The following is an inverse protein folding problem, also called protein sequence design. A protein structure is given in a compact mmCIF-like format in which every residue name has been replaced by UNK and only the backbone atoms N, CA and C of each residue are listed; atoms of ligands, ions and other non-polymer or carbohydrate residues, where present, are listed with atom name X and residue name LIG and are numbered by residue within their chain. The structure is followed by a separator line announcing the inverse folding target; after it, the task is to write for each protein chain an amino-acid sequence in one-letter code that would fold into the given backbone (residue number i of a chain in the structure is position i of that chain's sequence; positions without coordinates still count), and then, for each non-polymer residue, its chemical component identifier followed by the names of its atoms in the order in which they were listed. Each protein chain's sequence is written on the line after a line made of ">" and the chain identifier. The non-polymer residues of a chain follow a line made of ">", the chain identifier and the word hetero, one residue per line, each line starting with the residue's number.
data_IF_466196571495
#
_entry.id   IF_466196571495
#
_cell.length_a   1.000
_cell.length_b   1.000
_cell.length_c   1.000
_cell.angle_alpha   90.00
_cell.angle_beta   90.00
_cell.angle_gamma   90.00
#
_symmetry.space_group_name_H-M   'P 1'
#
loop_
_entity.id
_entity.type
_entity.pdbx_description
1 polymer ?
#
# COMPACT_ATOMS: atom_id res chain seq x y z
N UNK A 1 -23.86 13.70 -19.01
CA UNK A 1 -23.15 13.50 -17.10
C UNK A 1 -23.27 12.98 -16.24
N UNK A 2 -22.75 11.74 -16.26
CA UNK A 2 -23.14 10.14 -15.41
C UNK A 2 -21.75 9.42 -16.05
N UNK A 3 -20.16 9.78 -15.56
CA UNK A 3 -19.54 9.41 -15.47
C UNK A 3 -19.65 8.24 -13.89
N UNK A 4 -19.91 7.06 -14.21
CA UNK A 4 -19.53 6.49 -12.78
C UNK A 4 -18.41 5.92 -12.24
N UNK A 5 -18.14 7.33 -10.95
CA UNK A 5 -16.31 7.03 -10.65
C UNK A 5 -16.62 5.85 -9.70
N UNK A 6 -15.45 5.23 -9.84
CA UNK A 6 -14.74 4.17 -9.43
C UNK A 6 -15.50 4.41 -7.83
N UNK A 7 -15.56 2.89 -7.09
CA UNK A 7 -15.95 3.19 -5.98
C UNK A 7 -15.04 3.63 -5.07
N UNK A 8 -13.98 3.05 -5.32
CA UNK A 8 -12.90 3.42 -4.05
C UNK A 8 -12.44 4.89 -4.75
N UNK A 9 -12.62 5.30 -5.87
CA UNK A 9 -12.16 6.98 -6.14
C UNK A 9 -13.20 7.77 -4.84
N UNK A 10 -14.99 7.43 -5.22
CA UNK A 10 -15.76 7.97 -4.23
C UNK A 10 -15.41 8.01 -2.95
N UNK A 11 -14.68 6.48 -2.26
CA UNK A 11 -14.31 6.61 -0.92
C UNK A 11 -13.58 7.26 -0.67
N UNK A 12 -12.20 7.77 -1.69
CA UNK A 12 -11.20 8.56 -1.25
C UNK A 12 -11.89 10.00 -1.22
N UNK A 13 -12.57 10.06 -2.38
CA UNK A 13 -13.00 11.58 -2.58
C UNK A 13 -13.80 12.04 -1.08
N UNK A 14 -14.81 11.35 -0.61
CA UNK A 14 -15.58 11.54 0.27
C UNK A 14 -15.29 11.42 1.64
N UNK A 15 -14.00 10.60 2.00
CA UNK A 15 -13.08 10.41 3.53
C UNK A 15 -12.32 11.41 2.85
N UNK A 16 -11.69 11.70 2.35
CA UNK A 16 -10.75 13.79 1.86
C UNK A 16 -12.16 14.52 2.46
N UNK A 17 -12.99 14.85 1.91
CA UNK A 17 -14.26 15.85 2.18
C UNK A 17 -14.56 15.91 3.97
N UNK A 18 -14.38 14.87 4.34
CA UNK A 18 -14.77 14.34 5.46
C UNK A 18 -13.59 15.04 6.79
N UNK A 19 -12.77 13.95 6.29
CA UNK A 19 -11.63 14.87 6.91
C UNK A 19 -11.13 16.69 7.22
N UNK A 20 -11.43 16.83 5.60
CA UNK A 20 -11.27 18.63 6.01
C UNK A 20 -12.35 19.20 6.75
N UNK A 21 -13.41 18.78 6.81
CA UNK A 21 -14.52 19.16 7.18
C UNK A 21 -14.45 18.88 8.72
N UNK A 22 -13.94 17.87 9.10
CA UNK A 22 -14.07 17.30 10.78
C UNK A 22 -12.59 18.25 11.21
N UNK A 23 -11.76 18.47 10.96
CA UNK A 23 -10.52 19.04 11.02
C UNK A 23 -10.69 20.50 11.21
N UNK A 24 -10.97 20.66 10.55
CA UNK A 24 -11.83 22.54 10.02
C UNK A 24 -10.64 23.20 9.78
N UNK A 25 -9.56 22.59 8.40
CA UNK A 25 -9.21 22.80 7.74
C UNK A 25 -9.38 22.84 6.40
N UNK A 26 -10.27 24.22 5.82
CA UNK A 26 -9.65 23.77 4.36
C UNK A 26 -9.05 23.48 3.08
N UNK A 27 -7.74 23.93 3.48
CA UNK A 27 -7.18 24.04 2.60
C UNK A 27 -5.89 22.90 2.92
N UNK A 28 -6.33 21.45 3.73
CA UNK A 28 -5.58 20.64 4.34
C UNK A 28 -5.71 19.58 3.11
N UNK A 29 -4.72 19.27 2.49
CA UNK A 29 -4.24 18.24 1.47
C UNK A 29 -4.29 17.22 2.24
N UNK A 30 -5.16 16.22 1.24
CA UNK A 30 -5.35 14.41 1.47
C UNK A 30 -4.77 12.96 0.83
N UNK A 31 -4.01 12.72 1.41
CA UNK A 31 -3.00 11.84 -0.05
C UNK A 31 -3.31 10.44 0.70
N UNK A 32 -3.60 9.24 -0.69
CA UNK A 32 -3.36 8.17 -0.18
C UNK A 32 -2.54 7.28 -0.42
N UNK A 33 -1.59 6.33 0.74
CA UNK A 33 -0.74 5.94 0.36
C UNK A 33 -0.47 4.30 1.07
N UNK A 34 0.54 3.21 -0.15
CA UNK A 34 0.09 1.71 0.35
C UNK A 34 0.78 1.93 2.29
N UNK A 35 1.26 2.61 2.82
CA UNK A 35 1.33 2.08 4.22
C UNK A 35 1.55 3.55 4.97
N UNK A 36 1.46 3.27 6.41
CA UNK A 36 0.96 3.82 7.05
C UNK A 36 0.11 5.13 6.86
N UNK A 37 -0.26 5.74 8.20
CA UNK A 37 -1.37 6.89 8.47
C UNK A 37 -0.40 7.79 9.18
N UNK A 38 -0.41 9.32 8.53
CA UNK A 38 0.32 10.30 8.57
C UNK A 38 -0.63 11.06 9.28
N UNK A 39 -0.36 12.75 10.16
CA UNK A 39 -1.18 14.02 9.94
C UNK A 39 -0.04 15.03 9.99
N UNK A 40 0.33 16.11 9.40
CA UNK A 40 1.02 17.20 9.88
C UNK A 40 -0.36 18.15 9.76
N UNK A 41 0.16 19.87 9.94
CA UNK A 41 -0.84 21.17 10.15
C UNK A 41 -1.16 21.00 8.24
N UNK A 42 -0.48 20.98 7.20
CA UNK A 42 -1.15 21.20 5.98
C UNK A 42 -1.28 19.65 4.99
N UNK A 43 -1.06 18.42 5.50
CA UNK A 43 -1.27 17.26 4.93
C UNK A 43 -1.70 16.31 6.18
N UNK A 44 -3.00 15.16 5.42
CA UNK A 44 -2.69 13.82 5.56
C UNK A 44 -2.81 12.88 5.22
N UNK A 45 -1.95 11.95 5.13
CA UNK A 45 -1.85 10.49 4.40
C UNK A 45 -2.56 9.62 4.96
N UNK A 46 -3.05 9.17 4.46
CA UNK A 46 -4.45 7.87 4.98
C UNK A 46 -3.73 6.68 4.21
N UNK A 47 -3.87 5.65 4.45
CA UNK A 47 -3.86 4.61 4.05
C UNK A 47 -5.10 4.28 2.73
N UNK A 48 -4.14 3.88 1.54
CA UNK A 48 -4.86 3.21 0.36
C UNK A 48 -5.99 2.71 1.01
N UNK A 49 -7.48 2.22 -0.03
CA UNK A 49 -8.03 1.54 0.46
C UNK A 49 -7.83 0.20 -0.84
N UNK A 50 -7.67 -0.76 -0.11
CA UNK A 50 -7.14 -2.46 -1.35
C UNK A 50 -8.36 -2.91 -1.83
N UNK A 51 -7.98 -3.81 -2.67
CA UNK A 51 -9.02 -4.35 -3.30
C UNK A 51 -10.82 -3.43 -3.23
N UNK A 52 -11.73 -4.36 -3.32
CA UNK A 52 -12.99 -3.72 -3.92
C UNK A 52 -13.97 -3.02 -1.92
N UNK A 53 -14.66 -2.57 -1.70
CA UNK A 53 -14.60 -1.87 -0.57
C UNK A 53 -15.79 -2.79 0.29
N UNK A 54 -15.05 -3.22 1.22
CA UNK A 54 -15.81 -4.01 2.01
C UNK A 54 -16.16 -2.83 3.59
N UNK A 55 -17.20 -3.29 3.94
CA UNK A 55 -17.43 -2.64 4.98
C UNK A 55 -17.00 -2.33 6.25
N UNK A 56 -15.89 -3.13 6.53
CA UNK A 56 -15.03 -3.67 7.40
C UNK A 56 -13.83 -2.46 6.87
N UNK A 57 -13.34 -2.98 5.70
CA UNK A 57 -12.02 -1.77 5.30
C UNK A 57 -12.70 -0.12 5.03
N UNK A 58 -14.11 -0.03 4.94
CA UNK A 58 -14.56 1.12 4.90
C UNK A 58 -14.37 1.65 6.41
N UNK A 59 -14.78 1.07 7.50
CA UNK A 59 -14.65 1.45 8.86
C UNK A 59 -13.65 1.73 9.34
N UNK A 60 -12.28 0.72 8.90
CA UNK A 60 -10.99 1.21 9.12
C UNK A 60 -10.54 2.29 8.67
N UNK A 61 -10.81 2.61 7.52
CA UNK A 61 -10.14 3.52 6.91
C UNK A 61 -10.77 5.07 7.79
N UNK A 62 -11.93 4.75 7.60
CA UNK A 62 -12.60 6.01 8.31
C UNK A 62 -12.30 6.23 9.62
N UNK A 63 -12.16 4.96 10.54
CA UNK A 63 -11.76 5.28 11.50
C UNK A 63 -10.43 5.59 12.08
N UNK A 64 -9.13 5.88 10.91
CA UNK A 64 -8.24 6.41 10.94
C UNK A 64 -8.48 7.44 10.97
N UNK A 65 -9.01 8.08 9.83
CA UNK A 65 -9.11 9.22 8.80
C UNK A 65 -10.03 10.31 10.45
N UNK A 66 -10.62 9.47 10.75
CA UNK A 66 -11.52 10.33 11.90
C UNK A 66 -10.47 10.57 13.29
N UNK A 67 -9.65 9.27 13.47
CA UNK A 67 -8.82 9.87 14.81
C UNK A 67 -7.62 11.08 14.26
N UNK A 68 -7.09 11.02 12.83
CA UNK A 68 -6.09 12.48 12.48
C UNK A 68 -7.14 13.38 12.71
N UNK A 69 -8.44 13.25 11.77
CA UNK A 69 -8.90 14.52 11.75
C UNK A 69 -9.31 15.12 13.12
N UNK A 70 -9.89 14.51 14.16
CA UNK A 70 -9.98 14.85 15.59
C UNK A 70 -8.67 15.26 16.23
N UNK A 71 -7.21 14.67 16.21
CA UNK A 71 -6.51 15.44 16.44
C UNK A 71 -6.32 16.29 15.64
N UNK A 72 -6.26 16.82 14.41
CA UNK A 72 -5.99 17.83 13.96
C UNK A 72 -6.97 19.35 14.76
N UNK A 73 -8.20 18.80 14.86
CA UNK A 73 -9.37 19.68 15.48
C UNK A 73 -9.02 20.17 16.98
N UNK A 74 -8.43 19.14 17.75
CA UNK A 74 -8.26 19.27 19.15
C UNK A 74 -7.24 20.03 19.51
N UNK A 75 -5.91 19.48 18.84
CA UNK A 75 -4.63 19.65 19.62
C UNK A 75 -4.19 20.35 19.28
N UNK A 76 -3.26 21.18 20.09
CA UNK A 76 -2.43 22.65 19.90
C UNK A 76 -1.03 22.07 20.08
N UNK A 77 -0.16 22.26 18.68
CA UNK A 77 1.06 21.40 18.35
C UNK A 77 2.27 22.23 19.57
N UNK A 78 2.10 23.66 19.82
CA UNK A 78 2.65 24.47 20.39
C UNK A 78 2.48 23.98 22.22
N UNK A 79 1.35 23.86 22.86
CA UNK A 79 0.81 23.88 24.16
C UNK A 79 1.92 21.83 23.86
N UNK A 80 1.22 21.09 22.78
CA UNK A 80 1.89 19.73 23.15
C UNK A 80 3.86 19.75 23.09
N UNK A 81 4.51 20.41 22.64
CA UNK A 81 6.02 20.34 22.68
C UNK A 81 6.06 21.00 24.02
N UNK A 82 5.40 22.19 24.18
CA UNK A 82 5.94 22.62 25.49
C UNK A 82 6.28 21.93 26.78
N UNK A 83 4.86 20.91 26.85
CA UNK A 83 4.47 20.13 28.21
C UNK A 83 5.20 18.60 27.78
N UNK A 84 5.14 18.16 26.60
CA UNK A 84 5.91 16.96 26.12
C UNK A 84 7.31 16.32 27.72
N UNK A 85 6.90 15.23 27.97
CA UNK A 85 8.18 14.87 28.51
C UNK A 85 9.56 14.85 27.64
N UNK A 86 10.71 14.70 28.41
CA UNK A 86 12.08 14.43 27.57
C UNK A 86 11.85 12.95 27.51
N UNK A 87 11.38 12.04 28.60
CA UNK A 87 11.91 10.63 28.26
C UNK A 87 10.68 9.50 27.69
N UNK A 88 11.43 8.60 26.66
CA UNK A 88 10.30 8.08 25.54
C UNK A 88 9.77 7.35 26.25
N UNK A 89 9.36 6.44 27.68
CA UNK A 89 8.06 6.29 28.27
C UNK A 89 6.83 7.32 28.63
N UNK A 90 7.60 8.24 28.66
CA UNK A 90 6.83 9.53 29.65
C UNK A 90 6.04 10.04 28.71
N UNK A 91 7.30 10.17 27.38
CA UNK A 91 6.29 11.11 25.73
C UNK A 91 5.34 9.96 25.37
N UNK A 92 5.85 8.40 25.37
CA UNK A 92 4.46 7.63 24.99
C UNK A 92 3.19 7.73 25.55
N UNK A 93 3.37 7.88 26.94
CA UNK A 93 2.36 7.79 27.77
C UNK A 93 1.47 9.08 27.43
N UNK A 94 2.34 10.15 27.31
CA UNK A 94 1.62 11.77 27.27
C UNK A 94 0.87 11.69 25.76
N UNK A 95 1.55 11.10 24.57
CA UNK A 95 0.93 10.87 23.22
C UNK A 95 -0.71 9.81 23.10
N UNK A 96 -0.10 8.92 24.35
CA UNK A 96 -1.65 7.99 24.43
C UNK A 96 -2.62 8.51 24.65
N UNK A 97 -2.20 9.35 26.04
CA UNK A 97 -3.70 10.44 26.78
C UNK A 97 -4.66 11.32 25.77
N UNK A 98 -3.42 11.83 25.53
CA UNK A 98 -3.77 13.07 24.46
C UNK A 98 -4.36 12.32 23.40
N UNK A 99 -3.82 11.98 22.43
CA UNK A 99 -4.50 11.11 21.60
C UNK A 99 -6.32 10.50 22.42
N UNK A 100 -6.50 10.08 23.31
CA UNK A 100 -7.78 9.60 24.07
C UNK A 100 -8.47 10.84 24.24
N UNK A 101 -8.10 11.95 24.80
CA UNK A 101 -8.62 13.25 24.91
C UNK A 101 -9.31 13.96 23.58
N UNK A 102 -8.14 13.61 22.75
CA UNK A 102 -8.76 14.47 21.19
C UNK A 102 -10.60 13.33 20.74
N UNK A 103 -9.94 12.23 20.75
CA UNK A 103 -10.87 11.10 21.00
C UNK A 103 -12.32 11.12 21.14
N UNK A 104 -12.19 11.72 22.34
CA UNK A 104 -12.91 11.83 23.43
C UNK A 104 -13.83 12.73 22.91
N UNK A 105 -13.54 14.07 22.46
CA UNK A 105 -14.22 15.24 22.50
C UNK A 105 -14.85 14.76 20.63
N UNK A 106 -14.46 14.34 19.72
CA UNK A 106 -14.91 13.83 19.26
C UNK A 106 -16.42 12.89 19.14
N UNK A 107 -15.91 11.99 19.82
CA UNK A 107 -16.69 10.91 20.01
C UNK A 107 -18.10 11.07 20.48
N UNK A 108 -18.36 12.18 21.43
CA UNK A 108 -19.40 12.92 22.40
C UNK A 108 -20.24 13.48 21.32
N UNK A 109 -19.44 14.27 20.58
CA UNK A 109 -20.77 15.31 19.16
C UNK A 109 -21.07 14.21 18.06
N UNK A 110 -20.02 13.02 17.76
CA UNK A 110 -20.47 12.23 16.91
C UNK A 110 -20.70 11.29 16.78
N UNK A 111 -21.71 10.36 16.93
CA UNK A 111 -22.06 8.65 17.17
C UNK A 111 -21.30 7.91 16.15
N UNK A 112 -21.16 8.33 14.84
CA UNK A 112 -20.67 7.79 13.66
C UNK A 112 -19.21 7.31 13.84
N UNK A 113 -18.34 8.86 14.49
CA UNK A 113 -17.27 8.70 14.65
C UNK A 113 -16.87 7.72 15.90
N UNK A 114 -17.71 8.11 16.85
CA UNK A 114 -17.72 6.82 17.83
C UNK A 114 -17.43 5.48 17.52
N UNK A 115 -17.97 5.02 16.67
CA UNK A 115 -18.06 3.64 16.23
C UNK A 115 -17.07 3.59 15.52
N UNK A 116 -16.62 4.11 14.70
CA UNK A 116 -15.67 3.97 13.44
C UNK A 116 -14.16 4.15 14.59
N UNK A 117 -13.83 4.82 15.20
CA UNK A 117 -13.31 4.70 16.39
C UNK A 117 -13.04 3.41 17.18
N UNK A 118 -13.95 2.91 18.01
CA UNK A 118 -14.19 1.96 18.45
C UNK A 118 -13.78 0.59 18.15
N UNK A 119 -14.24 0.43 16.62
CA UNK A 119 -13.93 -0.54 15.86
C UNK A 119 -12.18 -0.41 15.31
N UNK A 120 -11.51 0.65 14.92
CA UNK A 120 -10.22 1.12 14.64
C UNK A 120 -9.61 0.60 15.93
N UNK A 121 -9.97 0.52 17.39
CA UNK A 121 -9.27 0.35 18.44
C UNK A 121 -9.62 -0.89 19.04
N UNK A 122 -10.41 -2.07 18.47
CA UNK A 122 -11.03 -3.42 18.78
C UNK A 122 -9.49 -3.89 17.73
N UNK A 123 -9.79 -3.45 16.54
CA UNK A 123 -8.74 -3.61 15.79
C UNK A 123 -7.04 -3.83 15.80
N UNK A 124 -6.86 -2.85 16.49
CA UNK A 124 -5.46 -2.73 16.77
C UNK A 124 -5.39 -3.65 18.75
N UNK A 125 -6.09 -4.09 19.22
CA UNK A 125 -6.10 -4.86 20.64
C UNK A 125 -6.15 -6.14 20.36
N UNK A 126 -6.82 -6.16 19.05
CA UNK A 126 -6.82 -7.93 18.46
C UNK A 126 -5.54 -8.29 17.65
N UNK A 127 -4.73 -7.37 16.57
CA UNK A 127 -3.29 -7.43 16.18
C UNK A 127 -2.58 -7.35 17.24
N UNK A 128 -2.61 -6.25 18.51
CA UNK A 128 -1.72 -7.03 19.37
C UNK A 128 -1.67 -8.33 20.33
N UNK A 129 -2.81 -8.74 20.00
CA UNK A 129 -2.49 -10.13 20.81
C UNK A 129 -3.07 -9.73 22.43
N UNK A 130 -3.90 -8.82 22.76
CA UNK A 130 -4.19 -8.50 23.77
C UNK A 130 -5.65 -9.42 24.53
N UNK A 131 -6.40 -10.15 23.20
CA UNK A 131 -7.06 -10.92 23.95
C UNK A 131 -6.93 -12.23 24.82
N UNK A 132 -5.60 -12.69 24.27
CA UNK A 132 -4.57 -14.03 25.19
C UNK A 132 -3.50 -13.34 26.60
N UNK A 133 -3.49 -12.30 26.59
CA UNK A 133 -2.10 -11.81 27.37
C UNK A 133 -2.59 -11.93 28.97
N UNK A 134 -1.93 -12.77 29.74
CA UNK A 134 -1.74 -13.26 31.44
C UNK A 134 -1.30 -12.57 32.06
N UNK A 135 -0.41 -12.04 31.58
CA UNK A 135 0.84 -11.46 32.13
C UNK A 135 0.88 -9.88 32.14
N UNK A 136 1.28 -9.37 32.67
CA UNK A 136 1.46 -7.81 33.07
C UNK A 136 2.00 -7.39 32.34
N UNK A 137 3.44 -7.90 32.08
CA UNK A 137 5.13 -7.89 31.17
C UNK A 137 4.68 -7.84 29.86
N UNK A 138 3.60 -8.50 29.55
CA UNK A 138 3.23 -8.47 28.35
C UNK A 138 2.60 -7.14 27.61
N UNK A 139 2.02 -6.14 27.85
CA UNK A 139 1.23 -4.98 28.06
C UNK A 139 2.56 -4.02 27.97
N UNK A 140 2.19 -3.23 26.89
CA UNK A 140 2.84 -1.73 26.91
C UNK A 140 2.07 -0.57 27.53
N UNK A 141 2.66 0.01 29.02
CA UNK A 141 2.18 0.68 29.89
C UNK A 141 1.38 2.08 29.24
N UNK A 142 1.73 2.26 28.44
CA UNK A 142 1.34 3.69 27.78
C UNK A 142 -0.05 3.45 27.10
N UNK A 143 -0.37 2.36 26.27
CA UNK A 143 -1.19 1.74 25.90
C UNK A 143 -2.66 1.66 26.74
N UNK A 144 -2.18 0.98 28.33
CA UNK A 144 -3.12 0.61 28.94
C UNK A 144 -3.62 1.74 29.40
N UNK A 145 -2.56 2.68 29.79
CA UNK A 145 -2.99 4.26 30.31
C UNK A 145 -3.54 4.89 29.48
N UNK A 146 -3.63 4.80 27.84
CA UNK A 146 -4.68 5.54 26.82
C UNK A 146 -6.21 4.63 27.08
N UNK A 147 -5.88 3.06 27.26
CA UNK A 147 -7.42 2.54 27.29
C UNK A 147 -8.26 3.03 28.71
N UNK A 148 -7.77 3.22 29.80
CA UNK A 148 -8.06 3.78 30.94
C UNK A 148 -8.64 4.95 30.78
N UNK A 149 -7.81 5.78 29.95
CA UNK A 149 -8.35 6.76 30.14
C UNK A 149 -9.83 7.01 29.32
N UNK A 150 -9.59 6.37 28.04
CA UNK A 150 -10.64 6.09 27.21
C UNK A 150 -11.94 5.42 28.19
N UNK A 151 -11.96 4.93 29.17
CA UNK A 151 -13.13 4.34 30.03
C UNK A 151 -13.22 5.23 30.84
N UNK A 152 -12.58 6.20 31.32
CA UNK A 152 -12.82 8.01 32.30
C UNK A 152 -13.71 8.77 31.04
N UNK A 153 -12.97 8.85 29.87
CA UNK A 153 -13.47 10.03 29.14
C UNK A 153 -15.26 9.43 28.81
N UNK A 154 -15.64 10.66 28.88
CA UNK A 154 -17.36 10.30 28.08
C UNK A 154 -17.35 10.39 26.65
N UNK A 155 -18.18 9.29 26.18
CA UNK A 155 -18.54 8.78 24.72
C UNK A 155 -17.61 7.90 24.21
N UNK A 156 -16.69 7.26 25.15
CA UNK A 156 -15.92 5.95 24.60
C UNK A 156 -16.18 4.55 25.31
N UNK A 157 -16.17 3.57 24.81
CA UNK A 157 -16.74 2.58 25.39
C UNK A 157 -14.86 1.49 25.21
N UNK A 158 -14.91 0.76 26.21
CA UNK A 158 -13.56 -0.29 26.11
C UNK A 158 -14.24 -1.71 25.37
N UNK A 159 -13.17 -1.67 24.37
CA UNK A 159 -13.22 -2.85 23.72
C UNK A 159 -13.20 -4.31 24.44
N UNK A 160 -13.75 -5.30 23.99
CA UNK A 160 -14.29 -6.56 24.03
C UNK A 160 -12.65 -7.00 24.54
N UNK A 161 -12.11 -7.12 23.92
CA UNK A 161 -10.62 -7.45 23.48
C UNK A 161 -9.62 -6.43 24.80
N UNK A 162 -9.39 -5.56 25.01
CA UNK A 162 -9.17 -4.22 25.62
C UNK A 162 -9.04 -4.68 27.50
N UNK A 163 -10.45 -5.33 27.71
CA UNK A 163 -11.39 -5.39 28.96
C UNK A 163 -10.21 -6.05 30.19
N UNK A 164 -9.75 -7.48 29.51
CA UNK A 164 -8.65 -7.96 30.56
C UNK A 164 -7.49 -7.39 30.50
N UNK A 165 -6.63 -7.10 29.95
CA UNK A 165 -5.32 -6.51 29.92
C UNK A 165 -5.68 -5.08 30.53
N UNK A 166 -6.42 -4.88 30.94
CA UNK A 166 -6.78 -3.54 31.45
C UNK A 166 -7.41 -4.15 32.68
N UNK A 167 -8.15 -4.63 33.07
CA UNK A 167 -8.63 -4.68 34.20
C UNK A 167 -7.03 -5.68 35.22
N UNK A 168 -6.32 -6.41 34.51
CA UNK A 168 -4.89 -6.33 35.34
C UNK A 168 -4.22 -5.69 35.70
N UNK A 169 -4.60 -4.45 35.38
CA UNK A 169 -3.60 -3.13 35.49
C UNK A 169 -4.51 -2.19 36.33
N UNK A 170 -5.42 -2.46 36.42
CA UNK A 170 -6.77 -1.19 37.24
C UNK A 170 -5.93 -0.92 38.61
N UNK A 171 -6.01 -2.07 39.46
CA UNK A 171 -5.94 -1.62 40.63
C UNK A 171 -4.42 -0.95 40.87
N UNK A 172 -3.64 -1.38 40.27
CA UNK A 172 -2.28 -0.55 40.49
C UNK A 172 -2.33 1.13 39.94
N UNK A 173 -2.86 0.82 39.33
CA UNK A 173 -3.35 2.03 38.32
C UNK A 173 -4.13 3.29 38.87
N UNK A 174 -4.94 2.38 39.51
CA UNK A 174 -6.28 3.36 40.68
C UNK A 174 -5.52 3.75 41.99
N UNK A 175 -4.52 3.08 42.33
CA UNK A 175 -4.10 3.31 43.53
C UNK A 175 -2.75 4.70 43.02
N UNK A 176 -1.96 4.33 42.06
CA UNK A 176 -0.52 5.12 42.36
C UNK A 176 -1.56 6.98 41.38
N UNK A 177 -2.74 6.38 40.49
CA UNK A 177 -3.14 7.83 39.16
C UNK A 177 -4.48 7.60 39.71
N UNK A 178 -5.26 7.14 39.92
CA UNK A 178 -6.62 7.23 40.49
C UNK A 178 -7.23 8.61 40.58
N UNK A 179 -7.23 9.62 41.29
CA UNK A 179 -7.44 11.10 41.78
C UNK A 179 -7.43 11.26 40.20
N UNK A 180 -6.01 11.69 39.17
CA UNK A 180 -5.71 12.42 38.70
C UNK A 180 -6.75 12.10 37.35
N UNK A 181 -6.93 10.64 36.99
CA UNK A 181 -8.05 10.10 36.16
C UNK A 181 -9.00 10.43 36.33
N UNK A 182 -9.37 10.68 37.42
CA UNK A 182 -11.11 11.05 37.71
C UNK A 182 -11.38 12.73 37.83
N UNK A 183 -9.74 13.45 37.38
CA UNK A 183 -10.32 14.63 36.83
C UNK A 183 -10.03 15.12 35.35
N UNK A 184 -9.73 13.89 34.77
CA UNK A 184 -9.60 14.01 32.94
C UNK A 184 -10.78 14.43 32.47
N UNK A 185 -11.92 13.93 32.69
CA UNK A 185 -12.82 14.57 32.37
C UNK A 185 -13.93 16.08 32.13
N UNK A 186 -12.94 16.69 33.74
CA UNK A 186 -13.62 17.83 33.97
C UNK A 186 -12.39 18.99 32.99
N UNK A 187 -10.94 18.38 32.83
CA UNK A 187 -9.82 19.55 32.14
C UNK A 187 -9.99 18.82 30.55
N UNK A 188 -10.36 17.77 30.11
CA UNK A 188 -10.56 17.34 28.68
C UNK A 188 -10.80 18.26 27.90
N UNK A 189 -11.38 19.51 28.43
CA UNK A 189 -11.69 20.62 27.57
C UNK A 189 -10.48 21.66 26.79
N UNK A 190 -9.52 21.72 28.23
CA UNK A 190 -8.50 22.84 28.05
C UNK A 190 -6.94 21.68 28.22
N UNK A 191 -6.32 21.77 27.32
CA UNK A 191 -5.36 20.64 26.76
C UNK A 191 -4.12 21.05 27.95
N UNK A 192 -4.16 22.19 27.89
CA UNK A 192 -2.73 22.48 29.19
C UNK A 192 -3.30 22.11 30.40
N UNK A 193 -4.28 22.41 31.13
CA UNK A 193 -5.28 21.51 32.13
C UNK A 193 -4.67 20.26 32.57
N UNK A 194 -5.66 19.62 31.17
CA UNK A 194 -5.30 18.37 30.66
C UNK A 194 -3.43 17.43 31.12
N UNK A 195 -2.19 18.58 30.05
CA UNK A 195 -1.14 18.20 29.95
C UNK A 195 -0.60 18.14 31.41
N UNK A 196 -1.11 19.14 32.13
CA UNK A 196 -0.51 19.09 33.13
C UNK A 196 -0.74 17.98 34.56
N UNK A 197 -2.00 17.63 34.29
CA UNK A 197 -2.56 16.74 34.71
C UNK A 197 -2.24 15.02 34.54
N UNK A 198 -1.68 15.28 33.11
CA UNK A 198 -0.65 13.87 32.31
C UNK A 198 0.69 13.85 33.40
N UNK A 199 1.58 15.02 32.92
CA UNK A 199 2.99 15.16 33.68
C UNK A 199 2.70 14.65 35.25
N UNK A 200 1.54 14.91 35.82
CA UNK A 200 1.72 14.78 37.72
C UNK A 200 1.12 13.00 37.57
N UNK A 201 0.42 12.82 36.31
CA UNK A 201 0.91 11.24 36.29
C UNK A 201 1.90 10.49 36.19
N UNK A 202 2.62 11.01 34.88
CA UNK A 202 3.75 10.69 34.46
C UNK A 202 5.26 10.81 35.72
N UNK A 203 4.83 11.26 36.48
CA UNK A 203 5.91 11.80 37.86
C UNK A 203 5.34 10.31 38.78
N UNK A 204 4.05 10.12 39.04
CA UNK A 204 3.56 9.15 40.07
C UNK A 204 3.74 8.12 39.71
N UNK A 205 4.20 7.66 38.34
CA UNK A 205 4.03 6.34 37.51
C UNK A 205 6.07 6.06 37.73
N UNK A 206 6.36 7.16 38.24
CA UNK A 206 8.01 6.79 38.15
C UNK A 206 8.82 7.01 37.12
N UNK A 207 7.69 7.64 35.97
CA UNK A 207 8.17 7.39 34.61
C UNK A 207 8.78 8.93 34.30
N UNK A 208 9.46 9.72 35.23
CA UNK A 208 10.14 10.72 34.33
C UNK A 208 11.66 10.45 34.96
N UNK A 209 12.65 10.43 33.65
CA UNK A 209 14.00 10.61 33.36
C UNK A 209 14.35 11.85 33.29
N UNK A 210 14.44 12.29 34.13
CA UNK A 210 14.78 13.78 34.69
C UNK A 210 13.65 14.90 34.36
N UNK A 211 13.63 15.79 34.92
CA UNK A 211 12.59 16.86 34.80
C UNK A 211 13.30 18.05 33.91
N UNK A 212 13.06 18.69 33.35
CA UNK A 212 13.41 19.75 32.63
C UNK A 212 13.34 20.81 33.13
N UNK A 213 15.43 21.14 32.92
CA UNK A 213 15.73 22.64 33.87
C UNK A 213 14.84 23.22 32.61
N UNK A 214 14.99 24.65 33.84
CA UNK A 214 14.30 25.76 33.22
C UNK A 214 14.92 26.59 32.14
N UNK A 215 15.24 26.63 30.73
CA UNK A 215 15.16 26.95 29.39
C UNK A 215 15.91 28.50 29.83
N UNK A 216 17.05 28.61 29.31
CA UNK A 216 18.22 29.25 29.31
C UNK A 216 17.92 29.67 27.45
N UNK A 217 17.95 30.65 27.18
CA UNK A 217 17.96 30.52 25.46
C UNK A 217 19.79 31.16 24.99
N UNK A 218 20.00 30.23 24.07
CA UNK A 218 21.01 29.90 23.48
C UNK A 218 21.28 30.92 22.23
N UNK A 219 22.02 31.99 22.08
CA UNK A 219 21.97 32.72 20.96
C UNK A 219 22.49 31.60 19.68
N UNK A 220 22.07 31.99 18.38
CA UNK A 220 22.56 31.93 17.43
C UNK A 220 24.10 32.81 16.66
N UNK A 221 24.67 32.06 16.61
CA UNK A 221 26.01 32.78 15.74
C UNK A 221 26.90 31.09 14.82
N UNK A 222 26.88 31.97 13.52
CA UNK A 222 27.42 31.31 11.95
C UNK A 222 28.82 30.93 12.32
N UNK A 223 28.86 29.71 11.86
CA UNK A 223 30.38 30.20 10.37
C UNK A 223 30.43 29.05 9.61
N UNK A 224 30.50 29.75 8.80
CA UNK A 224 30.70 29.45 7.37
C UNK A 224 32.02 28.16 6.34
N UNK A 225 32.57 27.88 5.93
CA UNK A 225 33.69 27.91 4.88
C UNK A 225 34.78 27.45 5.45
N UNK A 226 35.74 26.71 4.98
CA UNK A 226 35.78 26.06 3.49
C UNK A 226 37.30 24.68 3.42
N UNK A 227 36.50 24.19 2.48
CA UNK A 227 37.79 23.56 2.16
C UNK A 227 39.28 22.70 1.79
N UNK A 228 39.05 21.30 1.06
CA UNK A 228 40.32 20.83 0.41
C UNK A 228 41.75 19.93 0.75
N UNK A 229 41.57 18.77 0.15
CA UNK A 229 42.53 17.94 -0.33
C UNK A 229 43.42 16.93 0.23
N UNK A 230 42.98 15.59 -0.99
CA UNK A 230 44.15 14.70 -1.52
C UNK A 230 45.02 13.91 -0.49
N UNK A 231 44.78 12.32 -1.28
CA UNK A 231 46.06 11.57 -1.14
C UNK A 231 45.81 10.17 -1.61
N UNK A 232 46.29 9.98 -2.87
CA UNK A 232 46.76 8.49 -3.86
C UNK A 232 47.37 7.87 -2.87
N UNK A 233 47.06 6.40 -3.01
CA UNK A 233 48.12 5.74 -3.96
C UNK A 233 47.74 4.26 -3.59
N UNK A 234 47.65 3.00 -4.57
CA UNK A 234 48.16 2.01 -4.82
C UNK A 234 48.94 0.69 -3.70
N UNK A 235 47.89 -0.36 -3.46
CA UNK A 235 48.59 -1.71 -4.38
C UNK A 235 50.00 -2.52 -3.74
N UNK A 236 49.53 -3.61 -3.12
CA UNK A 236 50.42 -4.89 -3.44
C UNK A 236 50.20 -5.79 -2.17
N UNK A 237 49.52 -7.55 -3.39
CA UNK A 237 49.61 -8.45 -2.69
C UNK A 237 50.52 -9.19 -2.31
N UNK A 238 51.16 -10.18 -2.10
CA UNK A 238 51.82 -11.40 -2.70
C UNK A 238 50.87 -12.75 -1.62
N UNK A 239 50.84 -13.87 -2.32
CA UNK A 239 50.55 -14.88 -2.10
C UNK A 239 51.73 -15.88 -1.17
N UNK A 240 51.27 -16.79 -0.22
CA UNK A 240 51.79 -18.30 0.13
C UNK A 240 51.13 -19.62 0.43
N UNK A 241 50.92 -20.63 -0.15
CA UNK A 241 49.83 -21.88 0.14
C UNK A 241 51.00 -22.52 1.57
N UNK A 242 50.18 -23.06 2.54
CA UNK A 242 50.58 -25.00 2.79
C UNK A 242 49.75 -25.52 3.57
N UNK A 243 49.10 -26.78 2.92
CA UNK A 243 48.70 -28.06 3.39
C UNK A 243 49.06 -28.22 5.12
N UNK A 244 47.44 -29.17 5.71
CA UNK A 244 47.78 -30.50 5.31
C UNK A 244 46.28 -30.85 6.26
N UNK A 245 45.63 -31.83 5.77
CA UNK A 245 44.73 -33.40 6.36
C UNK A 245 43.78 -33.12 7.47
N UNK A 246 43.01 -33.50 7.27
CA UNK A 246 42.24 -34.42 8.35
C UNK A 246 40.42 -34.54 8.01
N UNK A 247 40.66 -35.90 6.78
CA UNK A 247 40.05 -37.25 6.80
C UNK A 247 38.00 -37.11 7.15
N UNK A 248 36.97 -37.35 6.10
CA UNK A 248 36.26 -38.10 6.18
C UNK A 248 35.47 -37.88 5.38
N UNK A 249 35.07 -38.83 4.14
CA UNK A 249 34.23 -39.11 3.15
C UNK A 249 32.76 -39.20 3.42
N UNK A 250 32.24 -38.87 2.12
CA UNK A 250 30.89 -39.55 1.36
C UNK A 250 30.27 -39.07 0.42
N UNK A 251 30.50 -38.88 -1.11
CA UNK A 251 30.24 -40.21 -1.93
C UNK A 251 28.93 -39.64 -2.44
N UNK A 252 28.68 -39.24 -3.22
CA UNK A 252 27.42 -39.17 -4.40
C UNK A 252 26.84 -38.05 -4.93
N UNK A 253 27.72 -37.75 -6.38
CA UNK A 253 27.43 -38.60 -7.69
C UNK A 253 26.77 -37.68 -8.79
N UNK A 254 26.89 -36.36 -9.20
CA UNK A 254 26.57 -35.61 -10.11
C UNK A 254 27.39 -35.93 -11.55
N UNK A 255 26.53 -36.41 -12.50
CA UNK A 255 27.40 -36.55 -13.91
C UNK A 255 26.86 -35.40 -14.61
N UNK A 256 27.81 -34.53 -14.92
CA UNK A 256 27.64 -33.91 -16.18
C UNK A 256 26.85 -34.61 -17.30
N UNK A 257 25.97 -33.23 -17.97
CA UNK A 257 25.47 -32.95 -18.84
C UNK A 257 25.53 -31.75 -19.88
N UNK A 258 26.68 -31.49 -20.12
CA UNK A 258 26.82 -30.31 -21.23
C UNK A 258 25.72 -30.46 -22.43
N UNK A 259 25.01 -29.34 -22.63
CA UNK A 259 23.83 -29.18 -23.81
C UNK A 259 24.45 -27.64 -24.26
N UNK A 260 25.41 -27.59 -24.73
CA UNK A 260 25.69 -26.74 -25.96
C UNK A 260 24.29 -26.76 -27.17
N UNK A 261 23.74 -26.19 -26.95
CA UNK A 261 22.98 -25.70 -28.24
C UNK A 261 22.90 -24.45 -28.38
N UNK A 262 24.10 -24.40 -29.32
CA UNK A 262 24.61 -23.54 -29.74
C UNK A 262 23.67 -22.79 -31.24
N UNK A 263 22.11 -22.00 -31.19
CA UNK A 263 21.29 -21.44 -31.78
C UNK A 263 22.06 -20.60 -33.09
N UNK A 264 22.72 -21.02 -34.11
CA UNK A 264 23.40 -20.35 -34.96
C UNK A 264 23.08 -18.93 -35.30
N UNK A 265 23.23 -18.25 -34.98
CA UNK A 265 22.89 -16.54 -35.83
C UNK A 265 23.85 -16.40 -36.97
N UNK A 266 23.47 -17.17 -38.09
CA UNK A 266 24.47 -16.66 -39.35
C UNK A 266 23.00 -16.26 -40.15
N UNK A 267 22.60 -14.58 -40.11
CA UNK A 267 22.20 -14.21 -41.15
C UNK A 267 20.79 -12.99 -40.94
N UNK A 268 21.27 -12.57 -39.55
CA UNK A 268 20.29 -11.32 -39.38
C UNK A 268 20.85 -10.15 -39.48
N UNK A 269 20.50 -9.09 -40.09
CA UNK A 269 20.92 -7.78 -40.19
C UNK A 269 21.22 -7.17 -38.65
N UNK A 270 22.68 -6.60 -38.64
CA UNK A 270 23.43 -6.33 -37.27
C UNK A 270 22.88 -4.86 -37.31
N UNK A 271 21.58 -4.45 -37.38
CA UNK A 271 21.20 -2.66 -37.48
C UNK A 271 20.08 -2.42 -36.45
N UNK A 272 19.79 -3.55 -35.25
CA UNK A 272 18.70 -3.55 -34.56
C UNK A 272 19.64 -2.61 -33.00
N UNK A 273 19.23 -1.46 -33.23
CA UNK A 273 19.20 -0.06 -31.96
C UNK A 273 19.07 -1.58 -30.88
N UNK A 274 20.30 -1.22 -30.10
CA UNK A 274 20.29 -1.57 -28.66
C UNK A 274 19.31 -0.80 -27.97
N UNK A 275 18.33 -0.29 -28.03
CA UNK A 275 17.54 0.09 -27.02
C UNK A 275 17.85 -0.49 -25.53
N UNK A 276 18.34 0.30 -24.65
CA UNK A 276 18.58 -0.09 -23.37
C UNK A 276 17.51 0.71 -22.40
N UNK A 277 16.16 0.30 -23.01
CA UNK A 277 14.79 0.31 -22.27
C UNK A 277 15.28 -0.36 -20.72
N UNK A 278 14.57 -0.37 -19.60
CA UNK A 278 14.18 -1.28 -18.71
C UNK A 278 12.45 -1.33 -19.25
N UNK A 279 11.91 -2.34 -19.94
CA UNK A 279 11.06 -3.09 -20.66
C UNK A 279 10.37 -3.97 -19.52
N UNK A 280 9.47 -3.11 -18.26
CA UNK A 280 8.48 -3.89 -18.37
C UNK A 280 7.52 -4.85 -19.07
N UNK A 281 7.10 -5.71 -19.17
CA UNK A 281 6.52 -6.78 -19.92
C UNK A 281 5.31 -5.84 -20.41
N UNK A 282 5.61 -6.47 -22.43
CA UNK A 282 4.32 -5.07 -22.64
C UNK A 282 3.01 -5.44 -22.80
N UNK A 283 2.71 -6.49 -21.82
CA UNK A 283 1.11 -6.88 -21.68
C UNK A 283 0.49 -5.47 -20.40
N UNK A 284 -0.50 -4.58 -20.60
CA UNK A 284 -1.61 -4.33 -19.41
C UNK A 284 -0.70 -4.25 -18.44
N UNK A 285 0.08 -3.18 -17.98
CA UNK A 285 0.29 -3.34 -16.34
C UNK A 285 -1.06 -2.89 -15.66
N UNK A 286 -1.86 -2.48 -16.30
CA UNK A 286 -3.19 -2.15 -16.06
C UNK A 286 -4.22 -3.28 -16.72
N UNK A 287 -4.51 -4.06 -15.38
CA UNK A 287 -5.53 -4.89 -16.16
C UNK A 287 -7.27 -3.75 -16.11
N UNK A 288 -6.93 -4.19 -17.49
CA UNK A 288 -8.52 -3.36 -18.37
C UNK A 288 -9.98 -4.44 -17.53
N UNK A 289 -9.99 -3.42 -16.66
CA UNK A 289 -11.94 -3.99 -15.91
C UNK A 289 -12.65 -4.17 -17.38
N UNK A 290 -12.83 -3.79 -18.08
CA UNK A 290 -13.43 -4.15 -19.64
C UNK A 290 -12.80 -5.52 -19.92
N UNK A 291 -12.05 -6.23 -19.69
CA UNK A 291 -11.56 -7.56 -20.05
C UNK A 291 -12.60 -8.55 -19.09
N UNK A 292 -13.75 -9.23 -19.87
CA UNK A 292 -14.17 -10.41 -19.26
C UNK A 292 -13.28 -11.17 -18.54
N UNK A 293 -13.22 -10.95 -16.67
CA UNK A 293 -13.01 -11.43 -15.70
C UNK A 293 -13.53 -13.04 -16.06
N UNK A 294 -12.52 -14.08 -16.08
CA UNK A 294 -13.05 -15.39 -15.82
C UNK A 294 -13.93 -15.52 -14.07
N UNK A 295 -14.64 -14.68 -14.39
CA UNK A 295 -15.77 -14.63 -13.09
C UNK A 295 -16.54 -15.87 -13.60
N UNK A 296 -17.11 -16.57 -12.93
CA UNK A 296 -18.32 -17.77 -13.33
C UNK A 296 -19.62 -16.56 -13.37
N UNK A 297 -19.76 -16.29 -14.96
CA UNK A 297 -20.64 -15.64 -15.43
C UNK A 297 -21.74 -16.51 -15.06
N UNK A 298 -22.69 -16.64 -14.40
CA UNK A 298 -24.49 -17.37 -14.06
C UNK A 298 -24.94 -17.36 -15.55
N UNK A 299 -24.18 -16.94 -16.64
CA UNK A 299 -24.59 -17.03 -18.14
C UNK A 299 -24.01 -18.46 -18.84
N UNK A 300 -23.33 -19.02 -17.89
CA UNK A 300 -22.70 -20.68 -18.15
C UNK A 300 -23.18 -21.40 -19.35
N UNK A 301 -23.11 -20.79 -20.38
CA UNK A 301 -23.30 -21.38 -22.09
C UNK A 301 -22.53 -23.15 -22.11
N UNK A 302 -21.27 -22.80 -21.46
CA UNK A 302 -20.41 -23.81 -21.13
C UNK A 302 -20.48 -24.70 -19.99
N UNK A 303 -20.80 -26.09 -20.25
CA UNK A 303 -20.97 -26.95 -19.30
C UNK A 303 -19.74 -27.80 -19.69
N UNK A 304 -19.15 -28.48 -18.79
CA UNK A 304 -17.82 -29.61 -18.71
C UNK A 304 -18.76 -30.50 -19.16
N UNK A 305 -18.14 -31.57 -20.30
CA UNK A 305 -18.56 -32.54 -20.19
C UNK A 305 -19.03 -33.96 -19.48
N UNK A 306 -17.29 -33.64 -18.66
CA UNK A 306 -17.21 -34.79 -17.93
C UNK A 306 -16.34 -34.30 -16.77
N UNK A 307 -16.48 -34.54 -15.96
CA UNK A 307 -15.14 -34.14 -14.68
C UNK A 307 -14.74 -35.45 -14.22
N UNK A 308 -14.96 -36.51 -14.97
CA UNK A 308 -14.50 -37.95 -14.31
C UNK A 308 -12.93 -37.74 -14.35
N UNK A 309 -12.00 -37.11 -15.15
CA UNK A 309 -10.79 -36.96 -15.12
C UNK A 309 -10.11 -35.72 -14.51
N UNK A 310 -10.76 -34.81 -14.01
CA UNK A 310 -10.35 -33.56 -13.51
C UNK A 310 -9.80 -33.25 -12.17
N UNK A 311 -8.83 -33.03 -11.67
CA UNK A 311 -8.79 -32.88 -10.17
C UNK A 311 -8.50 -31.28 -10.01
N UNK A 312 -8.86 -30.93 -8.73
CA UNK A 312 -8.85 -29.88 -8.12
C UNK A 312 -8.50 -29.54 -6.64
N UNK A 313 -7.40 -29.30 -6.27
CA UNK A 313 -6.27 -29.24 -5.52
C UNK A 313 -5.90 -28.14 -5.31
N UNK A 314 -5.96 -27.81 -3.92
CA UNK A 314 -5.40 -26.32 -3.74
C UNK A 314 -3.72 -26.37 -3.23
N UNK A 315 -3.30 -24.63 -3.69
CA UNK A 315 -1.62 -25.27 -3.30
C UNK A 315 -0.57 -25.52 -2.75
N UNK A 316 -1.69 -25.29 -1.34
CA UNK A 316 -1.12 -25.24 0.14
C UNK A 316 -1.13 -27.04 0.66
N UNK A 317 -1.88 -27.75 -0.85
CA UNK A 317 -2.08 -29.51 -0.10
C UNK A 317 -0.72 -30.25 -0.98
N UNK A 318 -0.34 -29.33 -2.20
CA UNK A 318 0.74 -29.73 -2.75
C UNK A 318 2.33 -29.69 -2.95
N UNK A 319 1.93 -28.44 -1.96
CA UNK A 319 3.77 -27.85 -1.54
C UNK A 319 3.53 -27.05 -0.03
N UNK A 320 4.60 -27.16 0.68
CA UNK A 320 4.81 -26.39 1.86
C UNK A 320 5.37 -25.21 1.30
N UNK A 321 5.27 -24.09 2.17
CA UNK A 321 5.66 -22.44 1.93
C UNK A 321 6.75 -22.44 1.40
N UNK A 322 8.04 -23.01 2.03
CA UNK A 322 9.26 -22.72 1.55
C UNK A 322 9.61 -23.17 0.10
N UNK A 323 9.10 -24.36 -0.04
CA UNK A 323 8.85 -25.23 -1.11
C UNK A 323 8.55 -24.26 -2.02
N UNK A 324 7.51 -23.70 -2.10
CA UNK A 324 6.58 -22.85 -3.21
C UNK A 324 7.53 -21.62 -3.41
N UNK A 325 8.17 -21.32 -2.31
CA UNK A 325 9.08 -20.17 -2.24
C UNK A 325 10.06 -20.12 -3.39
N UNK A 326 10.84 -21.44 -3.38
CA UNK A 326 11.80 -21.75 -3.68
C UNK A 326 11.88 -22.23 -5.11
N UNK A 327 10.43 -22.83 -5.79
CA UNK A 327 10.18 -23.01 -6.74
C UNK A 327 9.46 -21.67 -7.74
N UNK A 328 8.99 -20.38 -7.00
CA UNK A 328 8.75 -19.28 -7.67
C UNK A 328 10.19 -19.05 -8.18
N UNK A 329 11.54 -18.81 -7.49
CA UNK A 329 12.87 -18.31 -8.02
C UNK A 329 13.24 -19.03 -8.84
N UNK A 330 13.51 -20.17 -8.79
CA UNK A 330 12.88 -21.15 -10.02
C UNK A 330 13.06 -20.73 -11.48
N UNK A 331 11.63 -20.40 -11.45
CA UNK A 331 10.25 -19.93 -12.27
C UNK A 331 11.16 -18.89 -12.29
N UNK A 332 11.51 -17.90 -11.80
CA UNK A 332 11.64 -16.42 -12.04
C UNK A 332 12.99 -16.55 -13.14
N UNK A 333 14.00 -16.88 -12.97
CA UNK A 333 15.19 -17.45 -12.94
C UNK A 333 15.00 -18.10 -15.01
N UNK A 334 14.28 -18.65 -14.98
CA UNK A 334 14.16 -19.55 -15.96
C UNK A 334 13.08 -18.30 -17.07
N UNK A 335 12.89 -17.73 -16.43
CA UNK A 335 11.41 -17.00 -17.23
C UNK A 335 12.79 -15.64 -17.72
N UNK A 336 13.92 -15.22 -16.97
CA UNK A 336 14.38 -14.13 -16.91
C UNK A 336 15.29 -14.31 -18.47
N UNK A 337 15.94 -15.63 -19.03
CA UNK A 337 16.05 -15.60 -20.23
C UNK A 337 15.25 -15.60 -21.66
N UNK A 338 13.72 -15.99 -20.76
CA UNK A 338 12.77 -16.07 -22.05
C UNK A 338 12.21 -14.56 -22.20
N UNK A 339 12.37 -13.65 -21.81
CA UNK A 339 11.97 -12.19 -21.71
C UNK A 339 12.18 -11.88 -22.74
N UNK A 340 13.61 -11.82 -23.21
CA UNK A 340 14.15 -11.26 -24.85
C UNK A 340 13.62 -11.59 -25.51
N UNK A 341 13.33 -13.19 -25.58
CA UNK A 341 12.54 -13.87 -27.15
C UNK A 341 11.28 -13.23 -26.97
N UNK A 342 10.46 -13.15 -25.89
CA UNK A 342 8.42 -13.02 -25.87
C UNK A 342 8.69 -11.44 -26.65
N UNK A 343 9.41 -10.93 -26.26
CA UNK A 343 9.52 -9.31 -26.97
C UNK A 343 9.40 -9.13 -28.14
N UNK A 344 10.49 -10.12 -28.51
CA UNK A 344 10.86 -10.01 -29.93
C UNK A 344 9.72 -10.66 -30.65
N UNK A 345 9.05 -11.77 -29.84
CA UNK A 345 8.15 -12.51 -30.53
C UNK A 345 6.85 -11.67 -30.64
N UNK A 346 6.47 -11.46 -30.16
CA UNK A 346 5.33 -10.10 -29.58
C UNK A 346 5.48 -8.64 -30.59
N UNK A 347 6.25 -8.17 -30.62
CA UNK A 347 6.50 -7.22 -31.45
C UNK A 347 6.18 -7.90 -33.33
N UNK A 348 6.82 -8.85 -33.38
CA UNK A 348 6.73 -9.78 -34.93
C UNK A 348 4.77 -9.66 -34.94
N UNK A 349 4.52 -10.55 -33.99
CA UNK A 349 3.20 -10.69 -34.01
C UNK A 349 2.15 -9.44 -33.85
N UNK A 350 2.51 -8.29 -32.93
CA UNK A 350 1.98 -7.20 -33.01
C UNK A 350 1.88 -6.49 -34.27
N UNK A 351 2.74 -6.48 -35.32
CA UNK A 351 2.93 -5.93 -36.59
C UNK A 351 2.40 -6.99 -38.07
N UNK A 352 2.70 -7.99 -37.57
CA UNK A 352 1.56 -8.64 -38.26
C UNK A 352 0.18 -8.84 -38.30
N UNK A 353 -0.27 -8.62 -36.72
CA UNK A 353 -1.62 -8.26 -36.72
C UNK A 353 -2.07 -6.77 -37.00
N UNK A 354 -1.53 -5.56 -36.77
CA UNK A 354 -2.07 -4.24 -37.44
C UNK A 354 -1.88 -4.08 -38.30
N UNK A 355 -0.97 -4.69 -39.43
CA UNK A 355 -0.72 -5.02 -40.90
C UNK A 355 -2.08 -5.49 -41.61
N UNK A 356 -2.79 -5.99 -40.81
CA UNK A 356 -4.14 -6.86 -41.09
C UNK A 356 -5.30 -6.02 -41.18
N UNK A 357 -5.24 -4.89 -39.92
CA UNK A 357 -6.38 -4.07 -39.75
C UNK A 357 -6.44 -3.20 -39.99
N UNK A 358 -5.58 -2.47 -40.90
CA UNK A 358 -5.80 -1.09 -41.36
C UNK A 358 -5.91 -1.25 -42.84
N UNK A 359 -6.97 -1.72 -43.44
CA UNK A 359 -7.55 -1.79 -44.97
C UNK A 359 -8.99 -0.66 -45.34
N UNK A 360 -7.90 0.31 -45.48
CA UNK A 360 -9.23 0.81 -45.95
C UNK A 360 -9.79 1.02 -47.37
N UNK A 361 -11.07 1.00 -47.62
CA UNK A 361 -11.63 1.24 -49.23
C UNK A 361 -12.16 2.24 -49.61
N UNK A 362 -11.97 2.95 -50.29
CA UNK A 362 -12.82 3.98 -51.06
C UNK A 362 -13.50 3.25 -51.74
N UNK A 363 -15.08 3.66 -51.71
CA UNK A 363 -16.18 3.17 -52.04
C UNK A 363 -16.99 4.54 -52.66
N UNK A 364 -18.01 4.12 -53.60
CA UNK A 364 -18.71 5.51 -54.30
C UNK A 364 -17.02 5.56 -55.57
N UNK A 365 -16.71 4.72 -56.12
CA UNK A 365 -15.63 5.57 -57.14
C UNK A 365 -16.58 5.46 -58.74
N UNK A 366 -16.02 6.36 -59.29
CA UNK A 366 -16.62 5.57 -61.12
C UNK A 366 -15.62 4.63 -61.85
N UNK A 367 -14.64 4.79 -61.57
CA UNK A 367 -13.45 3.88 -61.77
C UNK A 367 -12.94 2.59 -60.39
N UNK A 368 -12.61 1.53 -60.90
CA UNK A 368 -11.96 0.72 -59.82
C UNK A 368 -12.41 -0.70 -59.76
N UNK A 369 -12.29 -1.74 -58.72
CA UNK A 369 -12.98 -2.73 -58.76
C UNK A 369 -14.57 -3.16 -57.82
N UNK A 370 -15.22 -3.26 -59.26
CA UNK A 370 -16.50 -3.68 -58.88
C UNK A 370 -17.14 -4.27 -57.38
N UNK A 371 -17.49 -3.19 -56.87
CA UNK A 371 -18.34 -3.79 -55.36
C UNK A 371 -19.94 -4.75 -55.51
N UNK A 372 -18.85 -5.76 -55.20
CA UNK A 372 -20.31 -7.27 -55.16
C UNK A 372 -21.27 -6.63 -54.39
N UNK A 373 -21.44 -5.67 -53.36
CA UNK A 373 -22.55 -5.48 -52.56
C UNK A 373 -23.51 -4.66 -53.17
N UNK A 374 -22.94 -3.88 -54.26
CA UNK A 374 -23.64 -2.95 -54.95
C UNK A 374 -23.96 -3.67 -56.32
N UNK A 375 -23.71 -5.06 -56.70
CA UNK A 375 -24.31 -5.48 -58.15
C UNK A 375 -25.26 -5.44 -58.53
N UNK A 376 -26.19 -5.39 -57.55
CA UNK A 376 -27.89 -5.32 -57.67
C UNK A 376 -28.15 -3.92 -58.63
N UNK A 377 -27.40 -2.96 -57.89
CA UNK A 377 -27.76 -1.86 -58.55
C UNK A 377 -27.64 -1.77 -59.72
N UNK A 378 -26.19 -2.10 -60.26
CA UNK A 378 -25.42 -2.21 -61.95
C UNK A 378 -26.47 -3.22 -62.39
N UNK A 379 -27.82 -4.08 -61.90
CA UNK A 379 -28.70 -4.61 -62.92
C UNK A 379 -29.82 -3.77 -62.54
N UNK A 380 -30.47 -3.28 -61.62
CA UNK A 380 -31.59 -2.45 -62.05
C UNK A 380 -31.20 -1.08 -62.13
N UNK A 381 -30.49 -0.33 -62.03
CA UNK A 381 -30.14 0.85 -62.58
C UNK A 381 -29.25 0.93 -63.38
N UNK A 382 -28.31 1.08 -64.03
CA UNK A 382 -27.03 1.06 -64.71
C UNK A 382 -26.13 2.51 -65.06
N UNK A 383 -27.47 3.72 -64.86
CA UNK A 383 -26.92 4.54 -65.19
C UNK A 383 -26.25 5.26 -63.81
N UNK A 384 -26.60 5.08 -62.78
CA UNK A 384 -26.04 5.46 -61.24
C UNK A 384 -24.60 5.31 -61.47
N UNK A 385 -23.84 6.19 -61.57
CA UNK A 385 -22.67 6.18 -61.50
C UNK A 385 -22.26 5.97 -59.64
N UNK A 386 -20.84 5.19 -59.40
CA UNK A 386 -20.31 5.12 -57.84
C UNK A 386 -20.75 3.55 -57.49
N UNK A 387 -20.78 2.93 -58.29
CA UNK A 387 -20.56 1.32 -58.22
C UNK A 387 -19.06 0.53 -57.83
N UNK A 388 -18.13 1.17 -58.23
CA UNK A 388 -16.90 0.93 -57.90
C UNK A 388 -16.26 1.23 -56.07
N UNK A 389 -15.25 0.37 -55.86
CA UNK A 389 -14.53 0.45 -54.56
C UNK A 389 -12.61 0.47 -55.15
N UNK A 390 -12.39 1.21 -54.42
CA UNK A 390 -10.40 1.05 -54.44
C UNK A 390 -9.93 0.50 -52.95
N UNK A 391 -9.01 0.36 -53.16
CA UNK A 391 -8.02 -0.41 -51.66
C UNK A 391 -7.41 1.15 -51.92
N UNK A 392 -7.10 1.78 -50.41
CA UNK A 392 -6.43 2.74 -50.15
C UNK A 392 -5.12 2.22 -50.05
N UNK A 393 -3.85 2.76 -51.07
CA UNK A 393 -2.68 2.68 -50.71
C UNK A 393 -2.54 3.37 -49.45
N UNK A 394 -1.98 2.35 -48.04
CA UNK A 394 -1.61 3.21 -47.31
C UNK A 394 -0.04 3.14 -47.29
N UNK A 395 0.69 4.84 -47.22
CA UNK A 395 2.43 4.31 -47.28
C UNK A 395 3.01 3.89 -45.52
N UNK A 396 3.39 2.60 -45.63
CA UNK A 396 3.87 1.92 -44.63
C UNK A 396 5.02 2.47 -44.79
N UNK A 397 5.62 2.79 -43.27
CA UNK A 397 6.61 3.67 -43.09
C UNK A 397 7.79 1.96 -42.52
N UNK A 398 8.32 1.57 -43.97
CA UNK A 398 9.20 0.46 -43.73
C UNK A 398 10.01 0.78 -42.55
N UNK A 399 9.99 -0.19 -41.98
CA UNK A 399 11.05 -0.43 -40.60
C UNK A 399 12.24 -1.33 -41.54
#
# INVERSE_FOLDING_TARGET
>A
MNNSERPADLLKRVTAAAVKAMSNRHELEVHFQASGASATEEAVNLPAPSGPPSAEGITKLRGVADALALRLRYHDADVHRRMAPTGPDGHAVFEALEQARCESLGAQRMVGVAGNLDFLLAEKCRAKGYGGVTEREDAMLPEVLGLLARERLPGQNLPKEAKHIVDLWRDELNRKVGPQLAELEKNALDQEAYGNLVREMIVALDMMTDAPAPSEPENQQDSADDDAEQGQDQNQNPDADMDTDGSLSSESGEAEMSDDMEFSTEGFDDDVMSGDGEEEPAGPTDWDDRWPRNAPDDLALYKAFTQAYDEVVEAEELCDSEELSRLRAQLDQQLSHLQGVVARLANRLQRKLMAKQTRSWDFDLEEGVLDAARLSRVVTDPLHPLSFKQEQDTDFRDT
#
